data_IF_237198067689
#
_entry.id   IF_237198067689
#
_cell.length_a   1.000
_cell.length_b   1.000
_cell.length_c   1.000
_cell.angle_alpha   90.00
_cell.angle_beta   90.00
_cell.angle_gamma   90.00
#
_symmetry.space_group_name_H-M   'P 1'
#
loop_
_entity.id
_entity.type
_entity.pdbx_description
1 polymer ?
#
# COMPACT_ATOMS: atom_id res chain seq x y z
N UNK A 1 -30.85 -17.32 1.81
CA UNK A 1 -29.91 -16.12 2.85
C UNK A 1 -30.60 -15.11 4.00
N UNK A 2 -30.15 -15.53 5.05
CA UNK A 2 -30.62 -14.78 6.20
C UNK A 2 -29.48 -13.95 6.35
N UNK A 3 -29.85 -12.46 6.87
CA UNK A 3 -29.04 -11.07 7.12
C UNK A 3 -29.31 -10.69 8.26
N UNK A 4 -28.25 -10.86 8.67
CA UNK A 4 -27.69 -9.85 10.41
C UNK A 4 -27.49 -8.81 10.39
N UNK A 5 -28.14 -7.27 10.44
CA UNK A 5 -27.93 -6.26 10.54
C UNK A 5 -26.89 -5.61 12.21
N UNK A 6 -25.49 -5.58 12.27
CA UNK A 6 -25.39 -5.79 13.20
C UNK A 6 -24.22 -4.33 13.78
N UNK A 7 -24.42 -3.25 13.29
CA UNK A 7 -24.10 -2.06 13.61
C UNK A 7 -24.55 -1.77 14.72
N UNK A 8 -25.77 -1.67 15.09
CA UNK A 8 -26.36 -1.32 16.36
C UNK A 8 -25.32 -2.07 17.62
N UNK A 9 -24.71 -3.01 17.42
CA UNK A 9 -24.35 -3.35 18.30
C UNK A 9 -22.58 -2.93 18.88
N UNK A 10 -21.95 -3.60 20.09
CA UNK A 10 -20.43 -3.28 20.57
C UNK A 10 -19.95 -4.74 19.54
N UNK A 11 -18.52 -4.02 19.12
CA UNK A 11 -18.12 -4.84 18.38
C UNK A 11 -17.70 -7.09 19.53
N UNK A 12 -17.99 -6.81 20.90
CA UNK A 12 -18.12 -7.98 21.27
C UNK A 12 -19.31 -8.78 20.98
N UNK A 13 -20.18 -8.09 21.32
CA UNK A 13 -21.82 -8.61 20.72
C UNK A 13 -21.74 -8.77 19.31
N UNK A 14 -21.29 -8.02 18.44
CA UNK A 14 -21.08 -8.76 17.07
C UNK A 14 -20.70 -9.88 16.87
N UNK A 15 -19.41 -10.07 17.28
CA UNK A 15 -18.94 -11.20 17.65
C UNK A 15 -19.51 -12.96 17.97
N UNK A 16 -20.34 -12.28 18.99
CA UNK A 16 -21.33 -13.40 19.82
C UNK A 16 -22.61 -13.85 18.99
N UNK A 17 -23.48 -12.51 18.38
CA UNK A 17 -24.15 -12.79 17.46
C UNK A 17 -23.96 -13.45 16.39
N UNK A 18 -22.63 -13.24 16.16
CA UNK A 18 -21.76 -14.05 14.54
C UNK A 18 -22.08 -15.76 14.79
N UNK A 19 -21.19 -15.96 16.47
CA UNK A 19 -20.87 -17.13 16.80
C UNK A 19 -22.34 -17.65 17.03
N UNK A 20 -23.38 -17.10 17.37
CA UNK A 20 -24.47 -17.84 17.59
C UNK A 20 -25.29 -18.10 16.49
N UNK A 21 -25.30 -17.47 15.86
CA UNK A 21 -25.96 -17.69 14.27
C UNK A 21 -25.45 -18.87 13.80
N UNK A 22 -23.82 -18.69 14.26
CA UNK A 22 -22.95 -19.70 13.03
C UNK A 22 -23.79 -21.49 13.83
N UNK A 23 -23.11 -21.13 14.97
CA UNK A 23 -23.56 -23.04 15.79
C UNK A 23 -24.98 -23.28 15.97
N UNK A 24 -26.10 -22.47 15.78
CA UNK A 24 -27.43 -22.72 15.66
C UNK A 24 -28.39 -22.52 14.51
N UNK A 25 -28.12 -22.42 13.70
CA UNK A 25 -28.30 -22.22 12.12
C UNK A 25 -27.83 -23.70 12.02
N UNK A 26 -28.76 -24.62 11.22
CA UNK A 26 -28.67 -25.87 10.66
C UNK A 26 -28.16 -25.68 9.21
N UNK A 27 -27.14 -26.10 9.02
CA UNK A 27 -27.13 -26.69 7.24
C UNK A 27 -26.12 -25.23 6.54
N UNK A 28 -25.40 -24.29 7.40
CA UNK A 28 -24.86 -23.38 7.10
C UNK A 28 -23.51 -24.04 6.17
N UNK A 29 -23.26 -23.72 5.18
CA UNK A 29 -21.99 -24.16 4.41
C UNK A 29 -20.83 -22.62 4.30
N UNK A 30 -21.57 -21.24 4.09
CA UNK A 30 -21.30 -20.18 3.93
C UNK A 30 -21.67 -19.08 4.64
N UNK A 31 -20.78 -17.81 5.17
CA UNK A 31 -20.67 -16.99 6.08
C UNK A 31 -20.16 -15.87 5.27
N UNK A 32 -20.84 -14.86 5.48
CA UNK A 32 -20.06 -13.63 4.74
C UNK A 32 -19.97 -12.29 6.02
N UNK A 33 -18.85 -11.91 5.85
CA UNK A 33 -19.01 -11.31 7.14
C UNK A 33 -18.34 -9.50 6.46
N UNK A 34 -19.54 -8.82 6.22
CA UNK A 34 -19.41 -7.76 5.52
C UNK A 34 -18.79 -6.49 6.35
N UNK A 35 -17.53 -6.43 6.64
CA UNK A 35 -17.13 -5.07 7.31
C UNK A 35 -16.35 -5.86 8.73
N UNK A 36 -15.30 -6.47 8.54
CA UNK A 36 -14.48 -7.31 9.65
C UNK A 36 -14.09 -6.37 10.46
N UNK A 37 -13.40 -5.34 9.87
CA UNK A 37 -13.32 -3.98 10.80
C UNK A 37 -14.49 -3.93 12.02
N UNK A 38 -15.40 -3.73 11.87
CA UNK A 38 -16.35 -3.46 12.73
C UNK A 38 -16.53 -4.47 14.25
N UNK A 39 -15.70 -5.50 14.10
CA UNK A 39 -15.67 -6.46 15.06
C UNK A 39 -14.23 -6.13 16.41
N UNK A 40 -13.80 -5.12 15.74
CA UNK A 40 -12.55 -4.72 16.81
C UNK A 40 -13.05 -3.22 17.11
N UNK A 41 -12.57 -2.89 18.12
CA UNK A 41 -12.51 -1.30 18.42
C UNK A 41 -11.42 -0.81 18.01
N UNK A 42 -9.90 -1.57 17.88
CA UNK A 42 -8.78 -0.51 17.12
C UNK A 42 -8.17 -1.88 15.93
N UNK A 43 -8.57 -1.33 15.25
CA UNK A 43 -7.54 -2.32 13.81
C UNK A 43 -6.15 -2.55 13.70
N UNK A 44 -5.25 -1.08 14.47
CA UNK A 44 -3.83 -1.63 14.74
C UNK A 44 -3.77 -2.03 16.69
N UNK A 45 -4.55 -3.03 16.92
CA UNK A 45 -4.62 -3.27 18.05
C UNK A 45 -3.79 -5.31 17.94
N UNK A 46 -2.73 -5.45 17.86
CA UNK A 46 -2.22 -7.00 17.40
C UNK A 46 -3.32 -7.94 18.52
N UNK A 47 -3.53 -7.70 19.58
CA UNK A 47 -4.78 -8.73 20.51
C UNK A 47 -6.17 -8.63 19.96
N UNK A 48 -6.50 -7.39 19.52
CA UNK A 48 -7.69 -7.67 18.78
C UNK A 48 -7.96 -8.95 17.63
N UNK A 49 -7.05 -8.31 16.95
CA UNK A 49 -6.22 -8.87 15.78
C UNK A 49 -6.47 -10.40 15.63
N UNK A 50 -5.63 -10.59 16.93
CA UNK A 50 -5.21 -12.22 16.77
C UNK A 50 -5.96 -12.76 17.26
N UNK A 51 -7.13 -12.37 18.54
CA UNK A 51 -8.62 -12.76 18.97
C UNK A 51 -9.51 -12.82 18.07
N UNK A 52 -9.87 -12.03 17.25
CA UNK A 52 -10.67 -12.46 15.91
C UNK A 52 -10.45 -13.59 14.88
N UNK A 53 -9.03 -13.11 14.77
CA UNK A 53 -8.61 -14.25 13.41
C UNK A 53 -9.07 -15.39 14.12
N UNK A 54 -8.30 -15.78 15.33
CA UNK A 54 -8.62 -17.11 16.11
C UNK A 54 -9.98 -17.61 16.58
N UNK A 55 -10.93 -16.78 16.38
CA UNK A 55 -12.43 -17.06 16.14
C UNK A 55 -12.78 -17.56 14.95
N UNK A 56 -12.62 -16.81 14.08
CA UNK A 56 -12.38 -17.36 12.48
C UNK A 56 -11.72 -18.67 11.94
N UNK A 57 -10.96 -19.23 12.50
CA UNK A 57 -10.19 -20.05 12.57
C UNK A 57 -10.96 -21.07 12.78
N UNK A 58 -11.15 -21.20 14.21
CA UNK A 58 -12.00 -21.96 15.18
C UNK A 58 -13.51 -22.03 14.34
N UNK A 59 -14.00 -21.05 14.00
CA UNK A 59 -15.59 -21.61 13.31
C UNK A 59 -15.80 -21.99 12.47
N UNK A 60 -14.56 -21.76 11.53
CA UNK A 60 -14.56 -22.42 10.13
C UNK A 60 -14.10 -23.96 10.10
N UNK A 61 -13.24 -24.45 11.41
CA UNK A 61 -12.87 -25.67 11.14
C UNK A 61 -14.21 -26.35 12.69
N UNK A 62 -14.78 -26.09 13.26
CA UNK A 62 -15.61 -26.16 14.20
C UNK A 62 -16.95 -26.82 13.39
N UNK A 63 -17.11 -26.15 12.69
CA UNK A 63 -18.12 -26.06 11.58
C UNK A 63 -18.25 -26.47 10.27
N UNK A 64 -16.99 -26.79 9.80
CA UNK A 64 -16.36 -27.21 8.03
C UNK A 64 -17.21 -25.88 7.36
N UNK A 65 -17.69 -24.73 7.37
CA UNK A 65 -17.94 -23.80 6.83
C UNK A 65 -16.69 -22.94 5.93
N UNK A 66 -17.02 -22.26 4.56
CA UNK A 66 -16.26 -21.20 4.48
C UNK A 66 -16.48 -19.95 4.68
N UNK A 67 -15.74 -18.96 5.14
CA UNK A 67 -15.78 -17.92 5.66
C UNK A 67 -15.24 -16.59 4.44
N UNK A 68 -15.85 -16.10 4.35
CA UNK A 68 -16.08 -14.88 3.04
C UNK A 68 -15.79 -13.34 3.91
N UNK A 69 -14.71 -12.27 4.32
CA UNK A 69 -14.91 -11.43 4.70
C UNK A 69 -14.11 -10.07 4.00
N UNK A 70 -15.07 -8.91 4.22
CA UNK A 70 -14.62 -8.04 3.33
C UNK A 70 -14.00 -6.99 4.10
N UNK A 71 -13.00 -6.02 3.69
CA UNK A 71 -11.89 -5.03 4.46
C UNK A 71 -11.44 -3.97 3.04
N UNK A 72 -11.97 -3.07 3.83
CA UNK A 72 -11.17 -2.10 2.92
C UNK A 72 -10.01 -1.01 3.18
N UNK A 73 -9.49 -1.26 1.73
CA UNK A 73 -7.73 -0.81 1.49
C UNK A 73 -7.44 0.37 2.61
N UNK A 74 -6.18 0.98 2.90
CA UNK A 74 -5.85 1.84 3.81
C UNK A 74 -6.21 3.38 2.04
N UNK A 75 -6.17 4.39 2.88
CA UNK A 75 -6.46 5.89 2.26
C UNK A 75 -4.61 5.90 1.83
N UNK A 76 -4.45 5.96 0.19
CA UNK A 76 -2.93 6.09 -0.43
C UNK A 76 -2.29 5.02 -0.41
N UNK A 77 -2.69 3.65 0.19
CA UNK A 77 -1.49 2.48 0.00
C UNK A 77 -2.66 1.53 0.08
N UNK A 78 -1.76 0.64 -0.99
CA UNK A 78 -2.82 -0.98 -1.45
C UNK A 78 -2.56 -1.77 -0.81
N UNK A 79 -1.99 -1.47 0.79
CA UNK A 79 -1.46 -3.19 1.49
C UNK A 79 -3.02 -3.16 2.35
N UNK A 80 -3.35 -3.84 2.98
CA UNK A 80 -4.61 -4.24 3.80
C UNK A 80 -4.67 -3.76 4.65
N UNK A 81 -5.50 -3.14 5.51
CA UNK A 81 -5.79 -2.06 6.58
C UNK A 81 -5.78 -2.70 7.87
N UNK A 82 -4.45 -2.35 8.56
CA UNK A 82 -3.91 -2.27 10.00
C UNK A 82 -3.48 -3.87 10.28
N UNK A 83 -3.35 -4.02 11.69
CA UNK A 83 -3.10 -5.23 11.89
C UNK A 83 -3.86 -6.65 11.75
N UNK A 84 -5.04 -6.29 11.55
CA UNK A 84 -6.19 -7.37 10.88
C UNK A 84 -6.14 -7.66 9.89
N UNK A 85 -5.80 -6.12 9.04
CA UNK A 85 -5.45 -6.44 7.38
C UNK A 85 -3.98 -7.60 6.91
N UNK A 86 -2.80 -7.40 7.95
CA UNK A 86 -1.64 -8.25 7.75
C UNK A 86 -1.96 -9.82 8.42
N UNK A 87 -2.79 -9.98 9.25
CA UNK A 87 -3.34 -11.29 9.72
C UNK A 87 -4.17 -12.52 9.25
N UNK A 88 -5.02 -11.17 8.35
CA UNK A 88 -6.37 -12.00 7.12
C UNK A 88 -5.25 -12.45 6.50
N UNK A 89 -4.80 -11.68 5.53
CA UNK A 89 -3.38 -11.96 3.99
C UNK A 89 -2.79 -13.30 4.92
N UNK A 90 -2.23 -13.15 6.23
CA UNK A 90 -1.27 -14.10 6.65
C UNK A 90 -1.86 -15.64 6.89
N UNK A 91 -3.35 -15.77 7.22
CA UNK A 91 -3.95 -16.67 7.43
C UNK A 91 -5.18 -17.18 6.67
N UNK A 92 -5.43 -16.05 5.61
CA UNK A 92 -6.73 -16.45 4.69
C UNK A 92 -6.26 -17.57 3.37
N UNK A 93 -6.81 -18.43 2.81
CA UNK A 93 -6.53 -19.24 1.86
C UNK A 93 -6.31 -18.30 0.81
N UNK A 94 -7.13 -17.69 0.19
CA UNK A 94 -7.71 -16.79 -0.48
C UNK A 94 -7.70 -15.51 -0.28
N UNK A 95 -7.13 -14.57 -0.85
CA UNK A 95 -6.69 -13.13 -0.72
C UNK A 95 -7.33 -12.40 -1.87
N UNK A 96 -8.32 -11.58 -2.38
CA UNK A 96 -8.75 -11.08 -3.70
C UNK A 96 -8.78 -9.53 -3.25
N UNK A 97 -7.98 -9.11 -4.31
CA UNK A 97 -7.80 -7.23 -4.02
C UNK A 97 -9.10 -6.83 -5.44
N UNK A 98 -9.68 -6.37 -5.28
CA UNK A 98 -10.64 -5.64 -5.76
C UNK A 98 -10.62 -3.78 -5.86
N UNK A 99 -10.38 -3.14 -7.04
CA UNK A 99 -9.51 -2.11 -7.43
C UNK A 99 -10.72 -1.26 -8.60
N UNK A 100 -10.69 -0.01 -8.19
CA UNK A 100 -11.39 0.28 -9.71
C UNK A 100 -10.34 1.05 -10.23
N UNK A 101 -10.46 1.13 -12.03
CA UNK A 101 -9.73 0.95 -12.65
C UNK A 101 -9.41 2.42 -12.58
N UNK A 102 -8.27 3.22 -12.90
CA UNK A 102 -7.59 4.45 -12.63
C UNK A 102 -7.76 5.62 -13.74
N UNK A 103 -8.07 4.68 -14.90
CA UNK A 103 -8.70 5.59 -16.15
C UNK A 103 -10.25 5.40 -16.26
N UNK A 104 -11.12 4.56 -16.03
CA UNK A 104 -12.42 4.60 -16.09
C UNK A 104 -12.63 3.64 -14.68
N UNK A 105 -13.95 4.37 -14.02
CA UNK A 105 -14.07 4.05 -12.12
C UNK A 105 -15.43 3.52 -12.80
N UNK A 106 -15.68 3.08 -13.58
CA UNK A 106 -17.18 2.17 -13.85
C UNK A 106 -16.40 0.93 -14.27
N UNK A 107 -15.15 0.29 -14.50
CA UNK A 107 -14.45 -0.59 -14.70
C UNK A 107 -13.95 -1.11 -13.14
N UNK A 108 -13.68 -1.99 -12.68
CA UNK A 108 -12.78 -2.55 -11.36
C UNK A 108 -12.36 -3.93 -11.66
N UNK A 109 -11.14 -3.95 -11.46
CA UNK A 109 -10.32 -5.15 -11.40
C UNK A 109 -10.30 -5.90 -10.59
N UNK A 110 -9.98 -6.94 -10.76
CA UNK A 110 -9.87 -8.01 -9.42
C UNK A 110 -8.36 -8.90 -9.85
N UNK A 111 -8.03 -9.11 -8.80
CA UNK A 111 -6.67 -9.69 -9.32
C UNK A 111 -6.45 -10.90 -7.75
N UNK A 112 -5.53 -12.42 -7.53
CA UNK A 112 -5.26 -12.39 -6.26
C UNK A 112 -4.17 -11.32 -5.96
N UNK A 113 -4.35 -11.40 -4.33
CA UNK A 113 -2.97 -10.86 -3.78
C UNK A 113 -2.22 -12.24 -3.16
N UNK A 114 -3.26 -12.92 -2.51
CA UNK A 114 -2.74 -14.43 -2.50
C UNK A 114 -3.41 -15.37 -2.59
N UNK A 115 -3.17 -16.50 -3.10
CA UNK A 115 -3.89 -17.87 -2.99
C UNK A 115 -2.68 -18.95 -2.73
N UNK A 116 -3.21 -20.09 -1.96
CA UNK A 116 -2.31 -21.30 -1.35
C UNK A 116 -2.77 -22.37 -2.19
N UNK A 117 -3.78 -22.69 -3.01
CA UNK A 117 -4.59 -23.46 -4.06
C UNK A 117 -4.07 -22.43 -5.38
N UNK A 118 -5.10 -22.88 -6.31
CA UNK A 118 -4.72 -22.87 -8.02
C UNK A 118 -5.01 -21.09 -8.23
N UNK A 119 -3.96 -20.30 -8.73
CA UNK A 119 -4.22 -19.24 -8.89
C UNK A 119 -5.06 -18.87 -10.36
N UNK A 120 -5.53 -18.05 -10.23
CA UNK A 120 -6.78 -17.38 -11.42
C UNK A 120 -6.09 -16.06 -12.26
N UNK A 121 -6.09 -15.81 -13.61
CA UNK A 121 -6.05 -14.96 -14.58
C UNK A 121 -7.08 -13.81 -13.98
N UNK A 122 -6.55 -12.49 -13.51
CA UNK A 122 -7.05 -11.52 -13.49
C UNK A 122 -8.40 -10.75 -14.78
N UNK A 123 -9.56 -10.75 -14.01
CA UNK A 123 -10.50 -10.07 -14.55
C UNK A 123 -11.03 -8.93 -14.39
N UNK A 124 -12.01 -8.22 -15.12
CA UNK A 124 -12.67 -7.04 -14.80
C UNK A 124 -14.17 -7.36 -15.08
N UNK A 125 -14.44 -6.16 -14.28
CA UNK A 125 -16.27 -6.38 -13.95
C UNK A 125 -16.61 -4.73 -14.06
N UNK A 126 -17.36 -4.38 -14.86
CA UNK A 126 -18.43 -3.23 -14.66
C UNK A 126 -19.52 -3.53 -13.98
N UNK A 127 -20.48 -2.38 -13.39
CA UNK A 127 -22.03 -2.58 -12.58
C UNK A 127 -22.51 -1.79 -13.79
N UNK A 128 -24.22 -3.02 -14.25
CA UNK A 128 -24.70 -1.89 -15.78
C UNK A 128 -25.59 -1.52 -15.05
N UNK A 129 -26.27 -1.03 -16.31
CA UNK A 129 -27.57 -0.19 -15.74
C UNK A 129 -28.69 -0.62 -14.96
N UNK A 130 -28.86 -2.32 -14.66
CA UNK A 130 -29.38 -2.96 -13.80
C UNK A 130 -28.95 -3.11 -12.16
N UNK A 131 -27.48 -2.70 -11.85
CA UNK A 131 -26.88 -2.40 -10.69
C UNK A 131 -26.18 -4.07 -10.98
N UNK A 132 -26.36 -4.72 -11.84
CA UNK A 132 -25.63 -5.88 -11.55
C UNK A 132 -23.78 -5.66 -12.17
N UNK A 133 -23.19 -6.58 -11.46
CA UNK A 133 -21.79 -6.97 -12.31
C UNK A 133 -21.84 -7.89 -13.65
N UNK A 134 -21.17 -7.25 -14.66
CA UNK A 134 -21.10 -8.04 -15.87
C UNK A 134 -19.72 -7.56 -16.16
N UNK A 135 -18.87 -8.68 -17.01
CA UNK A 135 -17.70 -8.93 -17.39
C UNK A 135 -17.05 -8.21 -18.28
N UNK A 136 -16.20 -7.18 -18.20
CA UNK A 136 -15.65 -6.57 -18.97
C UNK A 136 -14.50 -6.81 -20.43
N UNK A 137 -15.35 -7.99 -21.45
CA UNK A 137 -14.96 -8.81 -22.01
C UNK A 137 -13.95 -7.71 -23.00
N UNK A 138 -12.75 -8.25 -23.60
CA UNK A 138 -12.08 -8.11 -23.99
C UNK A 138 -10.80 -6.77 -23.02
N UNK A 139 -11.18 -6.13 -22.02
CA UNK A 139 -10.69 -5.36 -21.42
C UNK A 139 -9.50 -6.41 -20.47
N UNK A 140 -8.52 -5.94 -20.77
CA UNK A 140 -7.28 -6.74 -20.10
C UNK A 140 -6.54 -5.90 -18.81
N UNK A 141 -6.60 -6.07 -17.90
CA UNK A 141 -6.15 -5.40 -16.58
C UNK A 141 -4.65 -5.07 -16.72
N UNK A 142 -4.06 -4.20 -16.65
CA UNK A 142 -2.69 -4.67 -16.96
C UNK A 142 -2.07 -5.45 -15.38
N UNK A 143 -1.26 -6.72 -15.96
CA UNK A 143 -1.05 -7.43 -15.37
C UNK A 143 0.34 -7.02 -13.88
N UNK A 144 -0.57 -6.56 -13.04
CA UNK A 144 0.58 -6.24 -11.84
C UNK A 144 1.42 -7.43 -11.61
N UNK A 145 2.72 -7.68 -11.78
CA UNK A 145 3.49 -8.64 -11.29
C UNK A 145 3.29 -9.12 -9.76
N UNK A 146 3.24 -10.10 -9.28
CA UNK A 146 2.52 -10.41 -7.94
C UNK A 146 4.41 -10.48 -7.36
N UNK A 147 4.13 -9.52 -6.68
CA UNK A 147 5.08 -8.52 -5.62
C UNK A 147 4.49 -6.84 -5.00
N UNK A 148 5.20 -6.53 -3.96
CA UNK A 148 4.85 -5.22 -3.92
C UNK A 148 5.03 -4.58 -4.94
N UNK A 149 4.03 -3.68 -5.26
CA UNK A 149 4.55 -2.54 -6.48
C UNK A 149 6.09 -2.27 -6.34
N UNK A 150 6.87 -2.21 -7.00
CA UNK A 150 8.35 -1.85 -6.97
C UNK A 150 7.95 -0.08 -7.21
N UNK A 151 7.59 0.60 -6.37
CA UNK A 151 8.24 2.03 -6.93
C UNK A 151 9.64 2.32 -6.81
N UNK A 152 9.82 2.10 -8.29
CA UNK A 152 11.09 2.25 -8.48
C UNK A 152 11.53 3.26 -7.08
N UNK A 153 12.93 2.43 -6.31
CA UNK A 153 13.20 3.76 -5.42
C UNK A 153 14.07 4.50 -5.76
N UNK A 154 13.61 5.72 -5.47
CA UNK A 154 14.28 6.92 -5.94
C UNK A 154 15.69 6.67 -6.28
N UNK A 155 16.29 6.99 -7.50
CA UNK A 155 17.40 6.99 -7.67
C UNK A 155 17.82 7.86 -8.54
N UNK A 156 18.49 9.15 -7.36
CA UNK A 156 18.87 10.41 -8.25
C UNK A 156 19.73 10.02 -9.49
N UNK A 157 20.06 9.21 -10.00
CA UNK A 157 20.97 8.93 -11.30
C UNK A 157 20.24 8.61 -11.92
N UNK A 158 18.83 8.33 -12.20
CA UNK A 158 18.24 7.84 -13.01
C UNK A 158 16.94 9.07 -12.98
N UNK A 159 16.53 9.47 -12.15
CA UNK A 159 15.33 9.99 -12.07
C UNK A 159 15.64 11.52 -12.00
N UNK A 160 16.40 11.99 -12.22
CA UNK A 160 16.83 14.22 -12.32
C UNK A 160 18.18 13.86 -14.01
N UNK A 161 18.04 14.66 -14.67
CA UNK A 161 18.61 14.70 -15.65
C UNK A 161 19.92 15.66 -15.28
N UNK A 162 21.00 15.48 -15.31
CA UNK A 162 22.58 15.98 -15.77
C UNK A 162 22.28 17.83 -15.68
N UNK A 163 21.45 18.11 -16.40
CA UNK A 163 21.03 19.37 -16.22
C UNK A 163 20.33 19.95 -14.79
N UNK A 164 19.75 19.12 -14.77
CA UNK A 164 19.04 19.76 -13.60
C UNK A 164 19.87 19.60 -12.05
N UNK A 165 20.69 18.94 -12.32
CA UNK A 165 21.68 18.52 -10.80
C UNK A 165 22.53 19.98 -11.11
N UNK A 166 23.17 20.17 -12.26
CA UNK A 166 24.00 21.28 -12.30
C UNK A 166 23.38 22.50 -12.09
N UNK A 167 22.52 22.98 -12.80
CA UNK A 167 21.38 23.86 -12.38
C UNK A 167 21.30 24.04 -10.56
N UNK A 168 20.57 23.34 -10.01
CA UNK A 168 20.36 23.19 -8.62
C UNK A 168 21.84 23.40 -7.41
N UNK A 169 22.74 22.55 -8.33
CA UNK A 169 24.14 22.77 -7.55
C UNK A 169 24.47 24.21 -7.94
N UNK A 170 24.57 24.56 -9.28
CA UNK A 170 25.45 26.22 -9.00
C UNK A 170 24.20 26.98 -8.46
N UNK A 171 22.90 27.15 -8.52
CA UNK A 171 22.24 27.94 -7.48
C UNK A 171 22.42 27.64 -6.05
N UNK A 172 22.07 26.17 -5.10
CA UNK A 172 22.66 25.91 -4.28
C UNK A 172 24.20 26.96 -3.92
N UNK A 173 25.18 26.65 -4.72
CA UNK A 173 26.69 26.99 -4.40
C UNK A 173 26.97 28.43 -4.67
N UNK A 174 26.32 28.92 -5.46
CA UNK A 174 26.22 30.29 -5.37
C UNK A 174 25.75 31.21 -4.50
N UNK A 175 24.72 30.47 -3.14
CA UNK A 175 24.40 31.57 -2.35
C UNK A 175 25.50 31.26 -1.03
N UNK A 176 26.41 30.12 -0.97
CA UNK A 176 27.09 29.98 -0.06
C UNK A 176 28.05 28.95 -0.36
N UNK A 177 29.53 29.27 -0.14
CA UNK A 177 30.40 27.88 -0.79
C UNK A 177 30.64 26.74 0.09
N UNK A 178 30.14 26.67 0.70
CA UNK A 178 30.24 25.30 1.80
C UNK A 178 29.61 25.21 2.92
N UNK A 179 28.82 23.97 2.75
CA UNK A 179 27.83 23.89 3.70
C UNK A 179 27.68 22.62 4.99
N UNK A 180 27.23 22.87 6.35
CA UNK A 180 26.98 21.28 6.95
C UNK A 180 26.25 20.73 6.27
N UNK A 181 26.11 19.13 7.13
CA UNK A 181 25.42 18.50 6.31
C UNK A 181 23.62 18.66 6.32
N UNK A 182 23.38 19.13 7.42
CA UNK A 182 21.87 19.80 7.49
C UNK A 182 21.25 20.88 6.52
N UNK A 183 22.49 21.84 6.90
CA UNK A 183 21.98 22.91 5.84
C UNK A 183 22.28 22.55 4.59
N UNK A 184 23.07 21.63 3.56
CA UNK A 184 22.96 20.95 2.29
C UNK A 184 21.68 20.76 1.80
N UNK A 185 21.55 19.68 2.66
CA UNK A 185 19.88 18.67 2.82
C UNK A 185 19.03 20.30 2.54
N UNK A 186 18.69 20.85 3.32
CA UNK A 186 17.25 21.90 3.76
C UNK A 186 18.16 22.62 2.33
N UNK A 187 18.61 22.86 1.83
CA UNK A 187 19.19 24.33 0.33
C UNK A 187 18.72 23.40 -0.58
N UNK A 188 19.78 22.04 -0.65
CA UNK A 188 19.27 21.21 -2.04
C UNK A 188 17.56 20.85 -2.45
N UNK A 189 17.02 20.38 -1.35
CA UNK A 189 15.46 20.75 -1.29
C UNK A 189 14.76 21.88 -1.66
N UNK A 190 15.09 22.97 -1.13
CA UNK A 190 14.52 24.24 -2.42
C UNK A 190 15.35 24.77 -3.68
N UNK A 191 16.90 24.28 -3.32
CA UNK A 191 17.51 24.44 -5.45
C UNK A 191 16.38 23.56 -6.20
N UNK A 192 16.58 22.31 -5.82
CA UNK A 192 15.79 20.88 -6.76
C UNK A 192 14.72 21.28 -6.95
N UNK A 193 13.84 21.98 -5.93
CA UNK A 193 12.49 22.26 -5.95
C UNK A 193 12.36 23.31 -7.45
N UNK A 194 13.07 24.37 -7.31
CA UNK A 194 13.15 25.72 -8.23
C UNK A 194 13.33 24.51 -9.58
N UNK A 195 14.06 23.34 -9.62
CA UNK A 195 13.94 23.03 -10.99
C UNK A 195 12.94 21.84 -11.41
N UNK A 196 12.26 21.75 -10.78
CA UNK A 196 10.62 20.81 -10.69
C UNK A 196 10.74 19.42 -10.26
N UNK A 197 12.25 19.53 -9.23
CA UNK A 197 11.92 18.21 -8.59
C UNK A 197 12.03 18.14 -6.65
N UNK A 198 10.88 17.57 -6.65
CA UNK A 198 10.23 17.39 -5.19
C UNK A 198 11.01 16.46 -4.60
N UNK A 199 12.00 16.90 -3.63
CA UNK A 199 12.73 15.98 -2.56
C UNK A 199 11.88 16.36 -1.25
N UNK A 200 12.01 14.99 -0.71
CA UNK A 200 11.53 14.54 0.89
C UNK A 200 13.21 14.33 1.58
N UNK A 201 12.96 14.10 2.93
CA UNK A 201 14.28 13.68 3.74
C UNK A 201 14.64 13.22 3.34
N UNK A 202 14.75 11.58 2.76
CA UNK A 202 15.16 10.74 2.27
C UNK A 202 15.94 10.48 1.03
N UNK A 203 14.77 11.10 0.31
CA UNK A 203 15.06 11.24 -1.22
C UNK A 203 16.74 12.44 -1.25
N UNK A 204 16.56 12.93 -0.16
CA UNK A 204 17.63 14.57 0.10
C UNK A 204 18.82 13.13 0.75
N UNK A 205 19.00 12.39 1.25
CA UNK A 205 20.04 11.84 1.66
C UNK A 205 20.51 11.04 0.62
N UNK A 206 19.42 10.44 0.03
CA UNK A 206 20.17 9.50 -1.12
C UNK A 206 20.49 10.06 -2.43
N UNK A 207 19.97 11.63 -2.25
CA UNK A 207 20.75 12.27 -3.67
C UNK A 207 22.11 13.44 -2.95
N UNK A 208 22.20 13.21 -1.36
CA UNK A 208 24.01 13.56 -1.07
C UNK A 208 24.82 12.85 -1.23
N UNK A 209 24.43 11.00 -1.22
CA UNK A 209 25.28 9.90 -1.31
C UNK A 209 25.65 10.10 -2.78
N UNK A 210 24.90 10.33 -3.54
CA UNK A 210 24.63 10.05 -5.07
C UNK A 210 25.76 10.85 -5.17
N UNK A 211 25.60 12.17 -5.52
CA UNK A 211 26.30 13.22 -5.53
C UNK A 211 27.55 12.79 -5.08
N UNK A 212 28.06 12.67 -3.86
CA UNK A 212 29.40 12.39 -3.28
C UNK A 212 30.15 11.67 -3.74
N UNK A 213 29.52 10.43 -3.99
CA UNK A 213 29.78 9.25 -5.00
C UNK A 213 30.00 9.56 -7.00
N UNK A 214 29.07 10.19 -6.85
CA UNK A 214 29.60 11.08 -8.34
C UNK A 214 30.81 12.58 -8.39
N UNK A 215 31.36 12.59 -7.48
CA UNK A 215 32.04 13.66 -6.98
C UNK A 215 31.64 15.20 -7.85
N UNK A 216 30.66 15.11 -7.84
CA UNK A 216 29.79 16.39 -8.04
C UNK A 216 30.04 17.26 -6.59
N UNK A 217 29.65 16.71 -5.66
CA UNK A 217 30.30 17.44 -4.32
C UNK A 217 31.31 16.95 -3.63
N UNK A 218 32.28 17.46 -2.94
CA UNK A 218 33.09 16.84 -1.93
C UNK A 218 33.31 17.47 -0.84
N UNK A 219 33.53 16.46 0.35
CA UNK A 219 33.78 16.87 1.55
C UNK A 219 34.81 17.01 2.02
N UNK A 220 35.67 17.98 2.17
CA UNK A 220 36.61 18.68 2.58
C UNK A 220 37.09 18.29 4.33
N UNK A 221 37.83 17.70 4.57
CA UNK A 221 38.31 17.57 6.33
C UNK A 221 37.28 16.96 7.08
N UNK A 222 35.94 16.52 6.23
CA UNK A 222 35.09 15.70 6.71
C UNK A 222 33.83 15.95 7.64
N UNK A 223 33.90 17.69 7.62
CA UNK A 223 33.36 18.81 8.03
C UNK A 223 32.07 19.12 7.39
N UNK A 224 32.47 19.83 5.98
CA UNK A 224 31.87 20.57 5.05
C UNK A 224 31.74 20.11 3.66
N UNK A 225 30.98 20.12 3.25
CA UNK A 225 30.98 19.72 1.82
C UNK A 225 30.78 21.49 0.48
N UNK A 226 31.57 21.23 -0.43
CA UNK A 226 31.77 22.19 -1.26
C UNK A 226 31.50 21.30 -2.95
N UNK A 227 30.99 22.04 -3.86
CA UNK A 227 30.52 21.87 -5.38
C UNK A 227 31.84 21.66 -6.05
N UNK A 228 32.48 20.76 -7.02
CA UNK A 228 32.67 20.42 -7.56
C UNK A 228 32.65 20.61 -9.19
N UNK A 229 32.47 21.63 -10.13
CA UNK A 229 32.18 22.19 -11.14
C UNK A 229 32.72 21.04 -12.20
N UNK A 230 33.50 20.64 -12.33
CA UNK A 230 34.07 19.76 -13.68
C UNK A 230 34.05 18.34 -13.09
N UNK A 231 32.66 18.07 -12.74
CA UNK A 231 32.50 16.23 -12.90
C UNK A 231 31.99 15.80 -14.01
N UNK A 232 31.72 14.55 -14.11
CA UNK A 232 31.44 13.70 -15.53
C UNK A 232 30.21 12.56 -14.71
N UNK A 233 28.80 12.87 -15.60
CA UNK A 233 27.33 12.34 -15.44
C UNK A 233 27.70 11.19 -15.30
#
# INVERSE_FOLDING_TARGET
>A
LEFLALRKYIPEQRISIVEQAIYHSPDIGLVIIDGIRDMVYDINSPGESTRIISKLMQWTDDRQIHIHTILHQNKGDENARGHIGTELNNKAETVLLVEKDKGNSDISHVSAMHIRAMDFEPFAFRINDRALPELAEGYKPEVRKPGRPSVEKFDPYKDISEPQHRAALEAAFALKEEYGYKELEDTLIKTYLAEGVRLNHQNAVALITMLRNKRMIVQENGRKYSFKPDYHY
#
